data_IF_923137734676
#
_entry.id   IF_923137734676
#
_cell.length_a   1.000
_cell.length_b   1.000
_cell.length_c   1.000
_cell.angle_alpha   90.00
_cell.angle_beta   90.00
_cell.angle_gamma   90.00
#
_symmetry.space_group_name_H-M   'P 1'
#
loop_
_entity.id
_entity.type
_entity.pdbx_description
1 polymer ?
#
# COMPACT_ATOMS: atom_id res chain seq x y z
N UNK A 1 14.77 3.01 -4.05
CA UNK A 1 15.01 3.37 -5.15
C UNK A 1 15.87 2.85 -6.36
N UNK A 2 16.89 3.63 -6.40
CA UNK A 2 18.50 3.13 -7.12
C UNK A 2 18.77 1.67 -7.01
N UNK A 3 18.59 0.78 -6.48
CA UNK A 3 18.96 -0.64 -6.60
C UNK A 3 18.15 -1.13 -7.28
N UNK A 4 16.99 -1.08 -7.50
CA UNK A 4 15.99 -1.41 -8.40
C UNK A 4 15.46 -0.95 -9.17
N UNK A 5 16.03 -0.77 -10.72
CA UNK A 5 15.82 0.20 -11.27
C UNK A 5 15.18 -0.33 -12.62
N UNK A 6 14.14 -0.68 -13.18
CA UNK A 6 13.81 -1.00 -13.97
C UNK A 6 12.34 -0.27 -14.69
N UNK A 7 11.96 -0.44 -15.89
CA UNK A 7 11.15 0.04 -16.73
C UNK A 7 9.72 -0.16 -16.09
N UNK A 8 8.92 0.46 -15.69
CA UNK A 8 7.33 0.47 -15.15
C UNK A 8 6.72 0.49 -16.14
N UNK A 9 5.80 -0.32 -15.97
CA UNK A 9 4.49 -0.80 -17.36
C UNK A 9 3.73 0.83 -17.00
N UNK A 10 3.19 2.03 -18.15
CA UNK A 10 3.25 3.18 -17.98
C UNK A 10 1.52 2.96 -17.98
N UNK A 11 0.56 2.02 -18.03
CA UNK A 11 -0.25 2.02 -17.62
C UNK A 11 -0.96 1.82 -16.30
N UNK A 12 0.15 1.03 -15.38
CA UNK A 12 0.35 0.84 -14.46
C UNK A 12 1.04 2.08 -13.57
N UNK A 13 1.53 2.85 -13.54
CA UNK A 13 1.94 4.32 -13.28
C UNK A 13 0.73 5.15 -13.47
N UNK A 14 0.42 5.51 -14.51
CA UNK A 14 -1.33 5.77 -15.12
C UNK A 14 -2.52 5.88 -14.15
N UNK A 15 -2.81 4.26 -13.63
CA UNK A 15 -3.78 4.29 -13.04
C UNK A 15 -3.49 4.33 -11.60
N UNK A 16 -2.19 4.17 -11.15
CA UNK A 16 -1.77 4.55 -9.69
C UNK A 16 -1.85 5.83 -9.68
N UNK A 17 -0.96 6.79 -10.55
CA UNK A 17 -1.50 8.24 -10.32
C UNK A 17 -2.72 8.59 -10.37
N UNK A 18 -4.09 8.27 -11.52
CA UNK A 18 -4.59 9.23 -11.39
C UNK A 18 -5.47 8.31 -10.45
N UNK A 19 -5.50 7.07 -9.35
CA UNK A 19 -5.91 6.94 -7.95
C UNK A 19 -5.82 7.77 -6.79
N UNK A 20 -4.09 8.17 -6.93
CA UNK A 20 -3.48 9.11 -5.81
C UNK A 20 -4.10 10.37 -6.26
N UNK A 21 -4.53 10.95 -7.46
CA UNK A 21 -4.73 12.07 -7.97
C UNK A 21 -5.62 12.38 -7.49
N UNK A 22 -6.79 11.54 -7.81
CA UNK A 22 -8.28 11.59 -7.42
C UNK A 22 -8.98 11.78 -5.99
N UNK A 23 -7.89 11.19 -4.94
CA UNK A 23 -8.14 11.30 -3.55
C UNK A 23 -7.55 12.68 -2.96
N UNK A 24 -6.08 12.86 -3.67
CA UNK A 24 -5.90 14.60 -3.52
C UNK A 24 -7.09 15.81 -3.68
N UNK A 25 -7.39 15.56 -5.11
CA UNK A 25 -8.34 16.34 -5.06
C UNK A 25 -9.63 16.30 -4.12
N UNK A 26 -9.84 14.89 -3.92
CA UNK A 26 -11.06 15.60 -2.96
C UNK A 26 -10.81 15.71 -1.56
N UNK A 27 -9.53 15.52 -1.39
CA UNK A 27 -8.89 16.19 0.30
C UNK A 27 -8.73 17.79 -0.17
N UNK A 28 -8.72 18.13 -1.16
CA UNK A 28 -8.35 19.92 -1.34
C UNK A 28 -9.91 20.30 -1.87
N UNK A 29 -10.84 19.50 -2.22
CA UNK A 29 -12.06 20.11 -2.60
C UNK A 29 -12.72 19.95 -0.79
N UNK A 30 -12.41 19.20 -0.13
CA UNK A 30 -12.94 19.50 1.20
C UNK A 30 -11.84 20.11 2.17
N UNK A 31 -11.02 20.71 2.09
CA UNK A 31 -10.21 21.98 2.46
C UNK A 31 -9.36 21.19 3.59
N UNK A 32 -8.66 20.14 3.40
CA UNK A 32 -8.20 19.09 3.82
C UNK A 32 -6.45 19.07 3.20
N UNK A 33 -6.32 20.16 2.31
CA UNK A 33 -4.91 19.94 2.04
C UNK A 33 -3.33 19.84 2.76
N UNK A 34 -2.88 19.02 2.56
CA UNK A 34 -1.35 18.93 3.09
C UNK A 34 -0.57 20.64 3.30
N UNK A 35 -0.16 20.90 4.16
CA UNK A 35 0.30 22.49 4.45
C UNK A 35 1.29 22.16 3.33
N UNK A 36 2.56 21.19 2.97
CA UNK A 36 3.44 21.14 1.97
C UNK A 36 2.65 21.48 0.42
N UNK A 37 1.78 20.77 0.42
CA UNK A 37 1.05 21.00 -1.17
C UNK A 37 -0.01 22.56 -1.20
N UNK A 38 -0.05 23.34 -0.14
CA UNK A 38 -0.90 24.60 -0.37
C UNK A 38 -0.41 25.61 -0.88
N UNK A 39 0.88 25.53 -1.14
CA UNK A 39 1.96 26.88 -1.72
C UNK A 39 2.38 25.88 -3.52
N UNK A 40 1.84 24.99 -3.99
CA UNK A 40 2.58 24.11 -4.88
C UNK A 40 1.24 24.26 -6.12
N UNK A 41 2.11 25.00 -7.68
CA UNK A 41 0.85 24.90 -8.52
C UNK A 41 0.75 23.40 -8.73
N UNK A 42 -0.47 23.35 -9.77
CA UNK A 42 -0.99 21.99 -10.04
C UNK A 42 -0.04 21.35 -11.12
N UNK A 43 0.68 22.09 -11.90
CA UNK A 43 1.76 21.03 -12.39
C UNK A 43 2.93 20.53 -11.67
N UNK A 44 3.27 21.32 -10.29
CA UNK A 44 4.30 20.38 -9.52
C UNK A 44 3.88 19.61 -8.45
N UNK A 45 2.44 19.60 -8.41
CA UNK A 45 1.55 18.43 -7.92
C UNK A 45 1.79 17.35 -8.72
N UNK A 46 1.37 17.35 -10.02
CA UNK A 46 0.88 16.58 -10.88
C UNK A 46 2.89 15.76 -10.92
N UNK A 47 3.68 16.33 -11.11
CA UNK A 47 5.17 15.78 -11.25
C UNK A 47 5.45 15.19 -9.50
N UNK A 48 5.56 16.04 -8.82
CA UNK A 48 5.19 14.88 -7.11
C UNK A 48 4.65 13.83 -7.15
N UNK A 49 3.09 13.67 -7.39
CA UNK A 49 2.74 12.82 -7.20
C UNK A 49 2.64 11.73 -8.25
N UNK A 50 3.50 11.91 -9.76
CA UNK A 50 3.45 11.17 -10.82
C UNK A 50 5.01 10.13 -10.06
N UNK A 51 6.07 10.92 -9.37
CA UNK A 51 7.08 9.89 -9.17
C UNK A 51 6.51 9.07 -7.84
N UNK A 52 5.26 9.56 -6.69
CA UNK A 52 5.01 8.87 -5.89
C UNK A 52 4.15 7.38 -6.48
N UNK A 53 3.57 8.07 -7.66
CA UNK A 53 3.13 6.45 -8.32
C UNK A 53 3.83 6.05 -8.65
N UNK A 54 5.03 6.44 -9.76
CA UNK A 54 5.65 5.21 -10.17
C UNK A 54 6.40 4.61 -8.54
N UNK A 55 7.13 4.94 -7.76
CA UNK A 55 7.18 4.57 -6.50
C UNK A 55 6.82 3.06 -5.78
N UNK A 56 5.41 3.35 -6.15
CA UNK A 56 4.64 2.90 -5.58
C UNK A 56 3.82 1.02 -6.35
N UNK A 57 4.21 1.76 -7.51
CA UNK A 57 4.32 0.39 -9.13
C UNK A 57 5.41 -0.12 -8.82
N UNK A 58 6.52 0.40 -8.63
CA UNK A 58 7.78 -0.24 -8.20
C UNK A 58 7.50 -1.05 -7.56
N UNK A 59 7.27 -0.80 -6.08
CA UNK A 59 7.58 -1.57 -5.01
C UNK A 59 6.37 -2.77 -4.69
N UNK A 60 5.18 -2.68 -5.67
CA UNK A 60 4.11 -3.58 -5.93
C UNK A 60 4.77 -4.76 -6.82
N UNK A 61 5.56 -4.24 -7.65
CA UNK A 61 6.10 -5.24 -8.43
C UNK A 61 7.11 -6.14 -7.74
N UNK A 62 7.91 -5.57 -6.91
CA UNK A 62 9.08 -5.93 -6.43
C UNK A 62 8.21 -7.28 -5.28
N UNK A 63 7.50 -6.50 -4.44
CA UNK A 63 7.13 -8.03 -3.69
C UNK A 63 6.21 -8.59 -4.44
N UNK A 64 5.38 -8.28 -5.38
CA UNK A 64 4.91 -9.26 -5.65
C UNK A 64 6.13 -10.48 -6.79
N UNK A 65 7.05 -10.07 -7.09
CA UNK A 65 7.86 -10.82 -7.43
C UNK A 65 8.76 -11.79 -6.52
N UNK A 66 9.14 -10.96 -5.73
CA UNK A 66 9.53 -11.66 -3.90
C UNK A 66 8.73 -13.00 -3.94
N UNK A 67 7.66 -12.59 -3.47
CA UNK A 67 6.71 -13.29 -3.32
C UNK A 67 6.01 -14.71 -3.95
N UNK A 68 6.27 -14.37 -4.79
CA UNK A 68 6.17 -15.24 -6.14
C UNK A 68 7.39 -16.56 -6.21
N UNK A 69 8.25 -15.47 -6.34
CA UNK A 69 9.61 -16.34 -5.79
C UNK A 69 9.78 -17.50 -4.78
N UNK A 70 9.41 -17.30 -3.49
CA UNK A 70 9.41 -17.24 -2.49
C UNK A 70 8.30 -18.66 -1.98
N UNK A 71 7.15 -18.43 -3.04
CA UNK A 71 5.92 -19.12 -3.48
C UNK A 71 4.69 -18.87 -1.93
N UNK A 72 5.17 -17.76 -1.71
CA UNK A 72 3.66 -17.05 -0.42
C UNK A 72 2.64 -17.83 -1.26
N UNK A 73 1.85 -18.14 0.22
CA UNK A 73 0.25 -18.28 -0.81
C UNK A 73 -0.62 -17.89 1.33
N UNK A 74 -1.64 -17.55 0.12
CA UNK A 74 -2.78 -17.31 1.74
C UNK A 74 -3.60 -18.09 1.74
N UNK A 75 -3.88 -18.73 3.13
CA UNK A 75 -4.43 -19.71 3.55
C UNK A 75 -6.16 -19.36 3.18
N UNK A 76 -6.94 -20.16 2.96
CA UNK A 76 -8.54 -19.76 3.25
C UNK A 76 -9.36 -19.16 4.62
N UNK A 77 -8.03 -19.62 5.95
CA UNK A 77 -8.40 -19.64 6.98
C UNK A 77 -7.93 -17.76 7.13
N UNK A 78 -6.82 -17.34 6.82
CA UNK A 78 -6.19 -16.37 6.45
C UNK A 78 -7.83 -14.96 6.45
N UNK A 79 -7.68 -15.35 5.10
CA UNK A 79 -9.24 -14.88 4.41
C UNK A 79 -10.18 -15.01 5.02
N UNK A 80 -10.66 -15.50 5.85
CA UNK A 80 -11.96 -15.63 6.06
C UNK A 80 -11.85 -14.83 7.96
N UNK A 81 -10.39 -14.79 8.34
CA UNK A 81 -9.97 -14.08 9.18
C UNK A 81 -10.39 -12.73 9.46
N UNK A 82 -9.65 -12.15 8.27
CA UNK A 82 -9.91 -10.86 7.42
C UNK A 82 -11.12 -10.44 7.24
N UNK A 83 -11.64 -11.09 6.16
CA UNK A 83 -13.59 -11.22 6.44
C UNK A 83 -14.28 -10.85 7.76
N UNK A 84 -14.11 -11.46 8.76
CA UNK A 84 -14.82 -11.69 10.04
C UNK A 84 -14.18 -10.13 11.31
N UNK A 85 -12.67 -9.50 10.48
CA UNK A 85 -12.22 -8.74 11.20
C UNK A 85 -12.90 -7.24 10.66
N UNK A 86 -13.10 -7.38 9.00
CA UNK A 86 -13.93 -6.79 8.14
C UNK A 86 -15.73 -6.26 8.86
N UNK A 87 -16.34 -7.08 8.40
CA UNK A 87 -17.41 -7.72 9.10
C UNK A 87 -18.05 -7.13 10.47
N UNK A 88 -17.35 -7.03 11.34
CA UNK A 88 -17.08 -6.51 12.53
C UNK A 88 -16.83 -4.95 12.83
N UNK A 89 -16.50 -4.30 11.92
CA UNK A 89 -16.55 -2.96 11.57
C UNK A 89 -17.94 -2.08 11.64
N UNK A 90 -18.87 -2.82 10.86
CA UNK A 90 -19.88 -2.40 10.45
C UNK A 90 -21.28 -3.64 11.72
N UNK A 91 -21.55 -3.25 12.90
CA UNK A 91 -21.98 -3.74 13.57
C UNK A 91 -23.51 -3.97 13.34
N UNK A 92 -24.33 -5.06 13.25
CA UNK A 92 -25.97 -5.29 12.90
C UNK A 92 -26.05 -5.58 11.34
N UNK A 93 -24.92 -5.12 10.69
CA UNK A 93 -24.77 -5.33 9.31
C UNK A 93 -23.81 -6.44 8.73
N UNK A 94 -23.30 -7.21 9.49
CA UNK A 94 -21.98 -8.22 9.69
C UNK A 94 -22.24 -9.23 8.29
N UNK A 95 -23.80 -10.04 8.56
CA UNK A 95 -24.47 -10.92 7.30
C UNK A 95 -24.31 -10.40 6.21
N UNK A 96 -24.42 -8.97 6.11
CA UNK A 96 -24.98 -8.65 4.28
C UNK A 96 -23.02 -8.07 4.40
N UNK A 97 -22.16 -7.66 4.60
CA UNK A 97 -20.75 -7.52 4.75
C UNK A 97 -20.40 -9.03 4.31
N UNK A 98 -20.33 -10.02 5.25
CA UNK A 98 -19.88 -11.25 4.51
C UNK A 98 -20.36 -11.56 3.00
N UNK A 99 -21.86 -11.42 3.00
CA UNK A 99 -22.59 -11.89 1.76
C UNK A 99 -22.10 -11.12 0.39
N UNK A 100 -21.92 -9.81 0.60
CA UNK A 100 -21.25 -9.00 -0.60
C UNK A 100 -19.87 -9.50 -0.66
N UNK A 101 -18.69 -9.76 0.68
CA UNK A 101 -17.85 -9.95 -0.41
C UNK A 101 -17.72 -11.55 -0.75
N UNK A 102 -18.50 -12.50 -0.25
CA UNK A 102 -18.70 -13.41 -0.86
C UNK A 102 -18.70 -13.66 -2.44
N UNK A 103 -19.72 -12.80 -2.83
CA UNK A 103 -20.34 -12.08 -4.20
C UNK A 103 -19.30 -11.57 -4.87
N UNK A 104 -18.51 -10.90 -4.84
CA UNK A 104 -17.73 -10.25 -5.23
C UNK A 104 -16.03 -10.25 -5.29
N UNK A 105 -15.46 -11.35 -6.06
CA UNK A 105 -14.45 -12.01 -6.33
C UNK A 105 -13.62 -10.53 -6.22
N UNK A 106 -13.35 -9.04 -6.96
CA UNK A 106 -12.63 -8.24 -6.56
C UNK A 106 -12.84 -7.34 -5.31
N UNK A 107 -14.23 -7.63 -4.18
CA UNK A 107 -13.64 -7.18 -2.90
C UNK A 107 -12.95 -8.47 -2.14
N UNK A 108 -12.83 -9.62 -2.44
CA UNK A 108 -11.97 -10.74 -1.84
C UNK A 108 -10.69 -10.47 -2.41
N UNK A 109 -10.27 -9.58 -3.48
CA UNK A 109 -9.24 -9.69 -3.88
C UNK A 109 -7.94 -8.60 -2.63
N UNK A 110 -9.35 -7.78 -2.60
CA UNK A 110 -9.12 -6.08 -1.87
C UNK A 110 -8.54 -6.68 -0.08
N UNK A 111 -8.98 -7.84 0.50
CA UNK A 111 -9.04 -8.62 1.39
C UNK A 111 -7.67 -9.41 1.51
N UNK A 112 -7.66 -10.01 0.61
CA UNK A 112 -6.17 -10.72 -0.10
C UNK A 112 -4.77 -9.66 0.19
N UNK A 113 -5.05 -9.14 -0.54
CA UNK A 113 -3.60 -8.20 -0.70
C UNK A 113 -2.58 -7.89 0.35
N UNK A 114 -3.48 -7.15 1.31
CA UNK A 114 -2.24 -6.79 2.51
C UNK A 114 -2.01 -8.41 3.05
N UNK A 115 -2.91 -9.06 3.14
CA UNK A 115 -2.22 -10.51 3.83
C UNK A 115 -1.07 -10.81 2.89
N UNK A 116 -1.07 -10.61 1.74
CA UNK A 116 -0.09 -10.95 0.97
C UNK A 116 1.04 -10.21 1.39
N UNK A 117 1.11 -8.97 1.52
CA UNK A 117 2.20 -8.46 1.50
C UNK A 117 2.58 -8.40 2.86
N UNK A 118 1.66 -8.35 4.33
CA UNK A 118 2.26 -8.56 5.47
C UNK A 118 3.14 -10.04 5.24
N UNK A 119 2.77 -11.13 4.20
CA UNK A 119 3.02 -12.61 4.78
C UNK A 119 4.78 -11.77 4.02
N UNK A 120 4.79 -11.91 2.54
CA UNK A 120 5.97 -11.18 1.99
C UNK A 120 6.97 -10.44 2.41
N UNK A 121 6.67 -9.59 3.69
CA UNK A 121 7.26 -8.67 4.51
C UNK A 121 7.94 -9.76 5.58
N UNK A 122 7.37 -10.72 6.41
CA UNK A 122 7.88 -11.43 6.91
C UNK A 122 9.21 -12.71 6.64
N UNK A 123 8.54 -12.58 5.44
CA UNK A 123 9.28 -13.45 4.86
C UNK A 123 10.69 -13.20 4.03
N UNK A 124 10.48 -11.54 3.90
CA UNK A 124 12.09 -10.62 3.55
C UNK A 124 12.63 -10.86 5.17
N UNK A 125 11.79 -10.31 6.22
CA UNK A 125 12.33 -10.43 7.55
C UNK A 125 13.18 -11.58 7.97
N UNK A 126 12.83 -13.18 7.59
CA UNK A 126 13.32 -14.05 8.43
C UNK A 126 14.54 -14.44 6.84
N UNK A 127 14.77 -14.01 6.12
CA UNK A 127 15.76 -14.09 4.93
C UNK A 127 17.09 -12.95 4.78
N UNK A 128 16.68 -11.78 5.86
CA UNK A 128 17.77 -10.49 5.85
C UNK A 128 18.62 -10.94 6.64
N UNK A 129 19.80 -10.05 6.40
CA UNK A 129 20.63 -10.25 7.47
C UNK A 129 19.94 -9.12 8.39
N UNK A 130 19.83 -9.34 10.22
CA UNK A 130 18.93 -7.98 10.71
C UNK A 130 20.13 -8.02 11.52
N UNK A 131 20.42 -6.82 11.87
CA UNK A 131 21.25 -5.70 12.36
C UNK A 131 20.41 -5.22 13.86
N UNK A 132 20.50 -4.83 14.87
CA UNK A 132 20.36 -4.87 16.16
C UNK A 132 21.23 -3.29 16.49
N UNK A 133 20.73 -1.72 16.45
CA UNK A 133 21.37 -0.68 16.57
C UNK A 133 20.38 0.00 18.18
N UNK A 134 21.18 0.25 19.16
CA UNK A 134 20.70 0.88 20.41
C UNK A 134 20.91 2.36 19.81
N UNK A 135 19.95 3.38 19.59
CA UNK A 135 19.74 4.53 19.10
C UNK A 135 19.04 5.54 20.10
N UNK A 136 19.20 6.71 20.36
CA UNK A 136 18.58 7.53 21.71
C UNK A 136 16.83 7.88 21.32
N UNK A 137 16.56 8.16 22.17
CA UNK A 137 14.86 8.25 22.08
C UNK A 137 14.79 10.25 20.46
N UNK A 138 15.96 10.64 20.74
CA UNK A 138 15.97 11.82 19.94
C UNK A 138 16.42 11.32 18.83
N UNK A 139 17.14 10.26 18.24
CA UNK A 139 18.01 9.89 17.16
C UNK A 139 16.28 8.66 16.71
N UNK A 140 15.68 8.65 17.37
CA UNK A 140 14.43 7.37 16.70
C UNK A 140 13.31 8.95 15.99
N UNK A 141 13.39 9.93 16.37
CA UNK A 141 12.30 10.81 15.97
C UNK A 141 13.17 11.60 15.40
N UNK A 142 13.97 11.76 15.01
CA UNK A 142 14.71 12.97 13.86
C UNK A 142 14.12 12.15 12.55
N UNK A 143 13.92 13.18 12.07
CA UNK A 143 13.39 13.19 10.45
C UNK A 143 14.47 12.84 9.74
N UNK A 144 14.58 11.27 8.95
CA UNK A 144 15.28 10.96 8.28
C UNK A 144 15.65 11.94 6.75
N UNK A 145 16.77 12.78 7.32
CA UNK A 145 17.28 14.06 5.90
C UNK A 145 17.43 12.75 4.53
N UNK A 146 16.85 12.91 4.00
CA UNK A 146 16.68 12.63 2.54
C UNK A 146 18.65 11.94 1.76
#
# INVERSE_FOLDING_TARGET
>A
DEAHSFDLPPNMVEQEFNQIWQQLQAEMDAGRTADEDKDKSEDELKEEYRKIAERRVRLGLVLAEIGRVADVRISEQEVNQALVREARQYPGQEQQVVEFFRNNPGAMAQLRAPIYEDKVVDHILEVAEITEETVSREDLFKEDDE
#
